data_IF_362010943839
#
_entry.id   IF_362010943839
#
_cell.length_a   1.000
_cell.length_b   1.000
_cell.length_c   1.000
_cell.angle_alpha   90.00
_cell.angle_beta   90.00
_cell.angle_gamma   90.00
#
_symmetry.space_group_name_H-M   'P 1'
#
loop_
_entity.id
_entity.type
_entity.pdbx_description
1 polymer ?
#
# COMPACT_ATOMS: atom_id res chain seq x y z
N UNK A 1 -23.92 -11.97 19.45
CA UNK A 1 -22.93 -12.90 18.91
C UNK A 1 -22.53 -12.76 17.05
N UNK A 2 -20.99 -11.99 17.74
CA UNK A 2 -20.74 -11.23 16.37
C UNK A 2 -21.03 -11.41 14.87
N UNK A 3 -21.30 -10.61 13.84
CA UNK A 3 -21.19 -10.45 12.49
C UNK A 3 -19.87 -10.96 11.84
N UNK A 4 -19.49 -12.71 12.00
CA UNK A 4 -18.29 -12.73 10.70
C UNK A 4 -18.67 -12.20 9.44
N UNK A 5 -17.96 -10.92 9.18
CA UNK A 5 -18.08 -10.28 8.10
C UNK A 5 -18.31 -11.20 6.58
N UNK A 6 -19.17 -10.94 5.70
CA UNK A 6 -19.51 -12.15 4.41
C UNK A 6 -18.00 -12.01 3.40
N UNK A 7 -17.30 -11.01 3.63
CA UNK A 7 -15.90 -10.72 3.12
C UNK A 7 -14.85 -12.21 3.40
N UNK A 8 -14.81 -12.48 5.10
CA UNK A 8 -13.89 -13.60 4.86
C UNK A 8 -14.26 -14.90 4.21
N UNK A 9 -15.33 -15.02 4.55
CA UNK A 9 -16.80 -16.15 3.93
C UNK A 9 -16.63 -16.74 2.59
N UNK A 10 -16.24 -15.36 1.91
CA UNK A 10 -16.05 -15.04 0.40
C UNK A 10 -14.11 -15.54 0.35
N UNK A 11 -13.31 -15.25 0.63
CA UNK A 11 -11.98 -15.22 0.69
C UNK A 11 -11.80 -17.30 1.09
N UNK A 12 -12.72 -17.60 2.23
CA UNK A 12 -12.52 -18.88 2.65
C UNK A 12 -12.75 -19.70 1.85
N UNK A 13 -14.23 -19.41 0.59
CA UNK A 13 -14.76 -20.35 -0.38
C UNK A 13 -14.13 -20.27 -1.40
N UNK A 14 -13.16 -19.23 -2.01
CA UNK A 14 -12.31 -19.13 -3.31
C UNK A 14 -11.42 -19.83 -2.71
N UNK A 15 -10.80 -20.10 -1.45
CA UNK A 15 -9.02 -20.88 -1.31
C UNK A 15 -10.33 -22.31 -1.79
N UNK A 16 -10.96 -22.93 -0.51
CA UNK A 16 -11.97 -24.27 -1.08
C UNK A 16 -11.55 -24.34 -2.82
N UNK A 17 -12.36 -23.72 -3.20
CA UNK A 17 -12.48 -24.23 -4.37
C UNK A 17 -11.27 -24.00 -5.25
N UNK A 18 -9.95 -22.94 -4.87
CA UNK A 18 -8.85 -23.36 -5.32
C UNK A 18 -8.25 -24.70 -5.42
N UNK A 19 -8.61 -25.09 -4.25
CA UNK A 19 -8.30 -26.77 -3.47
C UNK A 19 -8.73 -27.58 -4.41
N UNK A 20 -9.80 -27.66 -4.58
CA UNK A 20 -10.82 -28.33 -5.21
C UNK A 20 -10.66 -29.29 -6.99
N UNK A 21 -9.45 -28.37 -7.65
CA UNK A 21 -8.93 -28.37 -8.49
C UNK A 21 -9.50 -28.87 -9.87
N UNK A 22 -9.83 -27.79 -10.83
CA UNK A 22 -9.48 -28.12 -12.25
C UNK A 22 -10.15 -26.77 -12.73
N UNK A 23 -9.29 -25.65 -12.49
CA UNK A 23 -8.90 -24.44 -13.97
C UNK A 23 -7.79 -24.57 -13.90
N UNK A 24 -7.78 -24.97 -15.41
CA UNK A 24 -5.94 -24.80 -15.93
C UNK A 24 -5.61 -23.20 -15.43
N UNK A 25 -3.99 -23.07 -15.33
CA UNK A 25 -3.57 -21.77 -14.37
C UNK A 25 -3.83 -20.98 -15.56
N UNK A 26 -4.80 -20.68 -15.44
CA UNK A 26 -5.36 -19.49 -16.46
C UNK A 26 -4.23 -18.18 -15.73
N UNK A 27 -3.49 -17.53 -16.38
CA UNK A 27 -2.38 -16.72 -16.94
C UNK A 27 -3.87 -15.52 -16.18
N UNK A 28 -4.78 -15.02 -16.54
CA UNK A 28 -5.72 -14.24 -16.27
C UNK A 28 -5.98 -14.09 -14.87
N UNK A 29 -6.41 -15.37 -14.11
CA UNK A 29 -6.24 -15.52 -12.59
C UNK A 29 -4.72 -15.10 -11.94
N UNK A 30 -3.80 -15.41 -12.64
CA UNK A 30 -2.32 -14.57 -12.14
C UNK A 30 -2.31 -13.12 -12.62
N UNK A 31 -2.75 -12.71 -13.62
CA UNK A 31 -2.14 -11.47 -13.91
C UNK A 31 -3.27 -10.70 -12.80
N UNK A 32 -4.94 -11.26 -12.59
CA UNK A 32 -6.05 -10.61 -12.08
C UNK A 32 -5.27 -10.21 -10.44
N UNK A 33 -4.45 -11.73 -10.20
CA UNK A 33 -4.29 -11.91 -8.25
C UNK A 33 -2.93 -10.73 -8.27
N UNK A 34 -1.69 -10.71 -9.79
CA UNK A 34 -0.90 -9.53 -9.50
C UNK A 34 -1.53 -8.55 -9.84
N UNK A 35 -2.19 -7.85 -10.98
CA UNK A 35 -3.02 -6.46 -10.99
C UNK A 35 -3.27 -6.46 -9.44
N UNK A 36 -4.26 -6.88 -8.89
CA UNK A 36 -4.96 -6.94 -7.58
C UNK A 36 -3.38 -6.98 -6.32
N UNK A 37 -2.63 -7.47 -6.33
CA UNK A 37 -1.27 -7.36 -5.62
C UNK A 37 -0.45 -5.89 -5.79
N UNK A 38 -0.34 -5.36 -7.07
CA UNK A 38 0.34 -4.16 -7.73
C UNK A 38 -0.60 -2.94 -7.34
N UNK A 39 -2.42 -3.14 -7.35
CA UNK A 39 -2.64 -2.33 -7.10
C UNK A 39 -3.27 -2.40 -5.08
N UNK A 40 -2.95 -3.39 -4.82
CA UNK A 40 -2.74 -3.79 -3.29
C UNK A 40 -1.41 -2.87 -2.78
N UNK A 41 -0.63 -2.25 -3.18
CA UNK A 41 0.41 -1.73 -3.15
C UNK A 41 0.60 0.14 -3.34
N UNK A 42 -0.60 0.47 -2.61
CA UNK A 42 -1.21 1.67 -3.07
C UNK A 42 -0.26 2.70 -2.32
N UNK A 43 0.36 2.14 -1.29
CA UNK A 43 1.53 3.02 -0.83
C UNK A 43 3.04 3.46 -2.19
N UNK A 44 3.26 2.33 -3.07
CA UNK A 44 3.98 2.34 -4.20
C UNK A 44 3.49 3.57 -4.99
N UNK A 45 1.83 3.30 -5.23
CA UNK A 45 1.11 4.05 -6.07
C UNK A 45 1.25 5.58 -5.60
N UNK A 46 0.68 6.08 -4.17
CA UNK A 46 0.95 6.75 -3.65
C UNK A 46 1.99 7.97 -3.77
N UNK A 47 3.34 7.08 -3.93
CA UNK A 47 4.58 7.58 -3.74
C UNK A 47 4.85 8.53 -5.45
N UNK A 48 4.50 7.47 -6.31
CA UNK A 48 4.99 7.60 -7.83
C UNK A 48 3.85 8.73 -7.96
N UNK A 49 2.86 8.97 -8.01
CA UNK A 49 1.74 9.79 -8.47
C UNK A 49 1.85 11.03 -7.77
N UNK A 50 2.67 10.90 -6.08
CA UNK A 50 2.58 12.22 -5.63
C UNK A 50 4.27 13.23 -5.95
N UNK A 51 4.82 12.19 -6.67
CA UNK A 51 6.40 12.41 -6.36
C UNK A 51 7.45 12.45 -6.12
N UNK A 52 6.66 11.59 -4.91
CA UNK A 52 7.84 11.51 -3.71
C UNK A 52 9.14 10.51 -4.05
N UNK A 53 10.03 10.99 -3.98
CA UNK A 53 11.62 10.13 -4.39
C UNK A 53 12.25 9.84 -3.10
N UNK A 54 12.66 8.52 -3.25
CA UNK A 54 13.85 8.47 -2.06
C UNK A 54 14.87 10.04 -2.06
N UNK A 55 15.13 9.90 -0.53
CA UNK A 55 16.25 11.29 -0.22
C UNK A 55 17.46 11.09 0.66
N UNK A 56 18.57 10.97 0.47
CA UNK A 56 19.55 11.05 1.32
C UNK A 56 19.17 12.23 2.61
N UNK A 57 19.36 13.35 2.22
CA UNK A 57 19.53 15.07 2.50
C UNK A 57 18.19 15.32 2.95
N UNK A 58 17.21 14.99 2.55
CA UNK A 58 15.48 15.62 3.12
C UNK A 58 14.94 14.48 3.43
N UNK A 59 14.10 14.65 4.98
CA UNK A 59 13.35 14.21 5.51
C UNK A 59 12.41 14.62 5.63
N UNK A 60 10.98 13.44 5.45
CA UNK A 60 9.27 14.26 5.33
C UNK A 60 9.03 13.40 6.78
N UNK A 61 8.48 14.45 7.99
CA UNK A 61 7.56 13.73 9.14
C UNK A 61 7.07 12.74 8.42
N UNK A 62 7.04 11.80 9.35
CA UNK A 62 5.77 10.02 8.87
C UNK A 62 4.86 10.54 9.38
N UNK A 63 3.97 11.10 9.91
CA UNK A 63 2.74 11.94 10.38
C UNK A 63 2.21 12.21 9.39
N UNK A 64 3.27 13.24 8.77
CA UNK A 64 2.40 14.13 8.19
C UNK A 64 2.39 13.67 6.43
N UNK A 65 3.39 12.40 6.16
CA UNK A 65 3.36 11.71 4.75
C UNK A 65 2.27 10.87 5.08
N UNK A 66 1.91 10.52 6.06
CA UNK A 66 0.85 8.89 6.11
C UNK A 66 -0.48 9.65 6.06
N UNK A 67 -0.77 11.48 6.25
CA UNK A 67 -1.93 11.97 6.44
C UNK A 67 -2.35 12.08 5.17
N UNK A 68 -0.96 12.32 4.31
CA UNK A 68 -1.20 12.59 2.47
C UNK A 68 -1.66 11.35 1.60
N UNK A 69 -0.41 10.24 2.61
CA UNK A 69 -1.27 8.92 1.80
C UNK A 69 -2.81 8.23 2.20
N UNK A 70 -3.63 9.09 3.31
CA UNK A 70 -4.86 8.74 3.50
C UNK A 70 -5.92 9.62 2.91
N UNK A 71 -5.10 10.83 2.32
CA UNK A 71 -6.12 11.83 1.36
C UNK A 71 -6.18 10.95 -0.12
N UNK A 72 -4.90 10.76 -0.33
CA UNK A 72 -4.76 10.12 -1.43
C UNK A 72 -5.70 9.00 -2.05
N UNK A 73 -5.73 7.78 -0.49
CA UNK A 73 -6.62 6.75 -0.83
C UNK A 73 -7.64 7.04 -0.77
N UNK A 74 -8.36 8.27 0.24
CA UNK A 74 -9.87 8.44 0.25
C UNK A 74 -10.17 9.10 -1.49
N UNK A 75 -9.52 9.64 -1.92
CA UNK A 75 -10.25 10.65 -2.98
C UNK A 75 -10.33 9.85 -4.22
N UNK A 76 -9.02 8.16 -4.40
CA UNK A 76 -9.05 7.33 -4.85
C UNK A 76 -9.87 6.42 -4.93
N UNK A 77 -10.99 6.19 -3.70
CA UNK A 77 -11.31 5.35 -3.42
C UNK A 77 -10.53 3.39 -3.16
N UNK A 78 -9.32 4.13 -3.05
CA UNK A 78 -8.93 3.09 -1.88
C UNK A 78 -9.01 2.67 -0.70
N UNK A 79 -8.37 1.75 -0.05
CA UNK A 79 -8.33 1.60 1.41
C UNK A 79 -7.38 1.99 2.05
N UNK A 80 -6.54 2.69 2.83
CA UNK A 80 -5.40 2.79 3.21
C UNK A 80 -5.32 1.77 4.22
N UNK A 81 -3.94 0.78 3.73
CA UNK A 81 -3.52 0.61 5.01
C UNK A 81 -2.66 0.94 6.52
N UNK A 82 -3.24 0.38 7.32
CA UNK A 82 -2.56 0.54 8.82
C UNK A 82 -1.08 1.61 8.76
N UNK A 83 -0.93 2.34 9.82
CA UNK A 83 0.81 2.81 9.90
C UNK A 83 1.66 1.96 9.68
N UNK A 84 1.63 1.05 10.52
CA UNK A 84 2.89 -0.29 10.56
C UNK A 84 2.61 -0.75 9.13
N UNK A 85 2.05 -0.86 8.64
CA UNK A 85 1.63 -1.79 7.30
C UNK A 85 2.53 -0.60 6.14
N UNK A 86 2.14 0.89 6.56
CA UNK A 86 2.90 1.71 5.44
C UNK A 86 3.92 1.78 5.69
N UNK A 87 4.68 2.01 6.95
CA UNK A 87 6.19 2.24 6.82
C UNK A 87 6.76 0.97 7.05
N UNK A 88 6.18 -0.39 6.98
CA UNK A 88 6.59 -1.47 5.92
C UNK A 88 6.99 -1.33 4.59
N UNK A 89 5.86 -0.83 3.98
CA UNK A 89 6.17 -0.89 2.50
C UNK A 89 6.92 0.19 2.06
N UNK A 90 6.61 1.71 2.66
CA UNK A 90 7.93 2.61 2.66
C UNK A 90 9.22 1.65 2.32
N UNK A 91 9.71 1.16 3.44
CA UNK A 91 10.57 0.44 4.10
C UNK A 91 11.09 -0.63 2.42
N UNK A 92 10.12 -1.46 2.35
CA UNK A 92 10.06 -1.99 0.83
C UNK A 92 9.91 -1.36 -0.19
N UNK A 93 9.76 -0.50 -0.41
CA UNK A 93 10.25 0.91 -1.63
C UNK A 93 11.61 1.61 -1.21
N UNK A 94 12.33 1.28 -0.62
CA UNK A 94 13.34 1.89 -0.34
C UNK A 94 13.43 2.83 0.19
N UNK A 95 12.38 3.15 1.26
CA UNK A 95 12.82 4.72 1.68
C UNK A 95 12.33 4.23 3.26
N UNK A 96 13.94 4.58 3.68
CA UNK A 96 14.10 4.46 5.16
C UNK A 96 13.71 5.50 6.10
N UNK A 97 12.99 4.70 7.41
CA UNK A 97 12.84 5.14 8.34
C UNK A 97 13.15 5.70 9.77
N UNK A 98 13.45 6.95 10.61
CA UNK A 98 13.97 6.44 11.74
C UNK A 98 13.12 7.53 12.94
N UNK A 99 13.63 7.23 14.18
CA UNK A 99 12.99 8.06 15.11
C UNK A 99 13.91 8.99 15.38
N UNK A 100 13.45 10.15 14.90
CA UNK A 100 14.13 11.50 15.31
C UNK A 100 13.02 12.44 16.35
N UNK A 101 13.77 13.71 16.73
CA UNK A 101 13.07 14.28 18.30
C UNK A 101 11.61 14.51 18.31
N UNK A 102 10.99 14.78 17.16
CA UNK A 102 9.01 15.15 16.88
C UNK A 102 8.78 13.73 16.62
N UNK A 103 9.01 12.62 16.16
CA UNK A 103 8.45 11.65 16.13
C UNK A 103 8.93 10.68 14.93
N UNK A 104 8.53 9.97 14.03
CA UNK A 104 9.28 8.81 13.15
C UNK A 104 9.70 9.89 11.93
N UNK A 105 10.08 9.66 11.11
CA UNK A 105 10.58 10.69 9.89
C UNK A 105 11.05 9.69 8.30
N UNK A 106 10.65 10.07 7.35
CA UNK A 106 10.99 8.72 6.33
C UNK A 106 11.87 9.81 5.43
N UNK A 107 12.57 9.62 4.57
CA UNK A 107 13.89 9.48 3.84
C UNK A 107 13.35 10.06 1.91
N UNK A 108 12.49 10.65 2.30
CA UNK A 108 11.79 11.06 0.97
C UNK A 108 11.64 12.56 0.81
N UNK A 109 11.85 13.30 -0.56
CA UNK A 109 11.24 14.46 -1.16
C UNK A 109 10.11 14.50 -1.98
N UNK A 110 9.02 15.13 -1.82
CA UNK A 110 8.33 15.80 -3.18
C UNK A 110 9.34 16.52 -4.26
N UNK A 111 9.07 15.57 -5.44
CA UNK A 111 9.25 16.71 -6.42
C UNK A 111 8.56 17.29 -6.63
N UNK A 112 8.12 18.82 -6.31
CA UNK A 112 7.48 19.35 -7.23
C UNK A 112 7.34 19.86 -8.69
N UNK A 113 6.64 18.71 -9.15
CA UNK A 113 6.41 19.33 -10.88
C UNK A 113 6.16 21.13 -11.13
N UNK A 114 6.74 21.76 -10.54
CA UNK A 114 6.48 22.82 -11.01
C UNK A 114 6.20 23.33 -12.51
N UNK A 115 5.12 23.60 -13.02
CA UNK A 115 4.39 24.38 -14.41
C UNK A 115 4.38 25.69 -14.22
#
# INVERSE_FOLDING_TARGET
>A
MGTIGVFNWILAGLQRLLAQGRFTDCEAVRAQLEAYKRQSDTVRLFLDEQGYQVSSDYTTPLKDLYRDYKAYCIEDGYRPVNNKNFQKRLNANGIMTERARFGFVAYVRKTDMAF
#
